data_IF_177389333615
#
_entry.id   IF_177389333615
#
_cell.length_a   1.000
_cell.length_b   1.000
_cell.length_c   1.000
_cell.angle_alpha   90.00
_cell.angle_beta   90.00
_cell.angle_gamma   90.00
#
_symmetry.space_group_name_H-M   'P 1'
#
loop_
_entity.id
_entity.type
_entity.pdbx_description
1 polymer ?
#
# COMPACT_ATOMS: atom_id res chain seq x y z
N UNK A 1 -7.41 -38.76 -18.98
CA UNK A 1 -6.17 -38.64 -19.80
C UNK A 1 -5.47 -36.96 -20.05
N UNK A 2 -4.02 -36.71 -19.35
CA UNK A 2 -3.44 -35.53 -19.34
C UNK A 2 -3.21 -34.95 -18.50
N UNK A 3 -3.48 -34.97 -17.22
CA UNK A 3 -2.79 -34.23 -16.18
C UNK A 3 -0.95 -34.70 -15.58
N UNK A 4 -0.52 -34.28 -15.36
CA UNK A 4 0.54 -34.57 -14.67
C UNK A 4 0.55 -34.55 -13.01
N UNK A 5 0.23 -35.99 -12.46
CA UNK A 5 -0.33 -36.13 -11.84
C UNK A 5 1.29 -35.90 -10.29
N UNK A 6 2.13 -35.23 -11.09
CA UNK A 6 3.33 -34.90 -10.13
C UNK A 6 4.00 -33.59 -10.85
N UNK A 7 3.62 -33.28 -9.31
CA UNK A 7 4.51 -31.26 -9.83
C UNK A 7 6.00 -31.73 -9.47
N UNK A 8 7.05 -30.99 -9.83
CA UNK A 8 8.08 -30.81 -9.34
C UNK A 8 8.63 -29.09 -8.41
N UNK A 9 9.14 -29.57 -8.00
CA UNK A 9 9.33 -27.77 -7.25
C UNK A 9 10.45 -27.38 -7.19
N UNK A 10 11.02 -26.17 -7.16
CA UNK A 10 12.71 -26.16 -7.24
C UNK A 10 13.48 -25.77 -6.04
N UNK A 11 12.95 -25.98 -5.22
CA UNK A 11 13.47 -26.21 -3.64
C UNK A 11 12.14 -26.77 -2.46
N UNK A 12 13.32 -27.22 -1.54
CA UNK A 12 12.37 -27.80 -0.29
C UNK A 12 11.44 -26.84 0.23
N UNK A 13 11.95 -25.58 0.70
CA UNK A 13 10.94 -24.25 0.58
C UNK A 13 9.87 -23.92 -0.28
N UNK A 14 9.88 -23.96 -1.55
CA UNK A 14 8.69 -24.44 -2.50
C UNK A 14 7.65 -25.14 -2.28
N UNK A 15 8.17 -26.76 -1.80
CA UNK A 15 7.21 -27.58 -1.79
C UNK A 15 6.22 -27.33 -0.29
N UNK A 16 6.89 -26.53 0.46
CA UNK A 16 6.43 -26.47 2.11
C UNK A 16 5.74 -25.51 1.90
N UNK A 17 6.07 -24.29 1.42
CA UNK A 17 5.07 -23.25 0.89
C UNK A 17 3.83 -23.58 -0.09
N UNK A 18 4.11 -24.61 -1.17
CA UNK A 18 2.90 -25.22 -1.47
C UNK A 18 2.22 -25.66 -0.66
N UNK A 19 2.37 -26.41 0.54
CA UNK A 19 1.86 -27.68 1.30
C UNK A 19 0.99 -26.65 2.35
N UNK A 20 1.88 -25.56 2.91
CA UNK A 20 0.96 -24.88 3.57
C UNK A 20 -0.11 -23.57 2.99
N UNK A 21 0.05 -23.35 1.38
CA UNK A 21 -1.14 -22.64 1.20
C UNK A 21 -2.06 -23.29 0.71
N UNK A 22 -1.73 -24.32 0.73
CA UNK A 22 -3.27 -25.75 0.27
C UNK A 22 -3.70 -26.02 1.62
N UNK A 23 -3.05 -26.11 2.53
CA UNK A 23 -3.56 -26.14 3.86
C UNK A 23 -4.48 -25.05 4.49
N UNK A 24 -3.94 -23.86 4.17
CA UNK A 24 -4.67 -22.24 4.46
C UNK A 24 -5.66 -22.11 3.55
N UNK A 25 -6.02 -22.82 2.51
CA UNK A 25 -6.66 -22.56 1.23
C UNK A 25 -8.12 -23.32 2.29
N UNK A 26 -7.77 -24.87 2.28
CA UNK A 26 -8.44 -25.53 2.59
C UNK A 26 -9.70 -25.39 4.30
N UNK A 27 -8.82 -24.24 4.88
CA UNK A 27 -9.28 -23.80 6.41
C UNK A 27 -10.21 -22.55 6.03
N UNK A 28 -10.31 -22.26 4.67
CA UNK A 28 -10.98 -20.71 4.48
C UNK A 28 -10.32 -20.04 4.74
N UNK A 29 -9.10 -19.76 5.19
CA UNK A 29 -8.07 -18.93 5.85
C UNK A 29 -7.72 -17.65 4.05
N UNK A 30 -7.40 -18.02 3.60
CA UNK A 30 -7.20 -17.62 2.32
C UNK A 30 -7.95 -18.31 1.09
N UNK A 31 -8.42 -17.20 0.05
CA UNK A 31 -8.77 -17.17 -1.22
C UNK A 31 -7.86 -18.29 -2.43
N UNK A 32 -8.74 -18.48 -3.08
CA UNK A 32 -7.97 -19.37 -4.57
C UNK A 32 -6.50 -18.58 -5.09
N UNK A 33 -6.59 -17.52 -5.11
CA UNK A 33 -5.51 -16.56 -5.34
C UNK A 33 -4.09 -16.47 -4.41
N UNK A 34 -4.61 -16.94 -3.19
CA UNK A 34 -3.23 -17.14 -1.99
C UNK A 34 -3.37 -15.77 -0.98
N UNK A 35 -4.51 -14.97 -1.00
CA UNK A 35 -4.49 -13.91 -0.18
C UNK A 35 -5.56 -14.24 0.78
N UNK A 36 -5.34 -13.37 1.86
CA UNK A 36 -6.26 -13.87 3.11
C UNK A 36 -7.75 -13.36 2.98
N UNK A 37 -8.77 -14.13 3.10
CA UNK A 37 -10.17 -14.24 2.92
C UNK A 37 -10.67 -12.65 4.00
N UNK A 38 -10.11 -12.95 5.27
CA UNK A 38 -10.17 -11.98 6.20
C UNK A 38 -9.05 -11.95 6.39
N UNK A 39 -9.22 -10.19 6.47
CA UNK A 39 -7.93 -8.99 7.51
C UNK A 39 -7.37 -9.75 8.93
N UNK A 40 -7.14 -10.84 8.99
CA UNK A 40 -6.06 -10.78 10.27
C UNK A 40 -5.66 -9.49 10.66
N UNK A 41 -6.30 -9.22 11.85
CA UNK A 41 -5.50 -7.54 12.10
C UNK A 41 -4.13 -7.46 12.42
N UNK A 42 -3.05 -7.96 11.81
CA UNK A 42 -1.21 -7.76 11.66
C UNK A 42 -0.87 -6.83 10.93
N UNK A 43 -1.65 -6.58 9.62
CA UNK A 43 -1.33 -5.63 9.14
C UNK A 43 -2.26 -4.59 8.31
N UNK A 44 -3.21 -3.67 8.83
CA UNK A 44 -4.04 -3.17 8.66
C UNK A 44 -3.43 -2.61 6.85
N UNK A 45 -3.23 -3.03 5.80
CA UNK A 45 -3.02 -2.64 4.31
C UNK A 45 -4.15 -1.51 4.66
N UNK A 46 -3.42 -0.20 4.01
CA UNK A 46 -3.84 1.49 4.50
C UNK A 46 -5.11 0.83 3.50
N UNK A 47 -6.65 0.98 3.80
CA UNK A 47 -7.51 1.69 3.34
C UNK A 47 -7.31 2.69 2.55
N UNK A 48 -8.02 3.14 1.55
CA UNK A 48 -8.18 4.45 0.94
C UNK A 48 -8.39 5.65 2.15
N UNK A 49 -9.26 5.22 3.06
CA UNK A 49 -9.60 6.23 4.47
C UNK A 49 -8.10 6.54 5.23
N UNK A 50 -7.30 5.71 4.98
CA UNK A 50 -5.40 5.82 5.60
C UNK A 50 -4.52 6.82 4.54
N UNK A 51 -5.29 7.04 3.23
CA UNK A 51 -4.64 7.91 2.43
C UNK A 51 -4.63 9.39 3.09
N UNK A 52 -3.45 9.87 3.43
CA UNK A 52 -2.82 10.98 3.77
C UNK A 52 -4.07 11.96 2.93
N UNK A 53 -5.28 12.54 3.93
CA UNK A 53 -5.68 13.81 3.30
C UNK A 53 -4.95 14.61 3.06
N UNK A 54 -4.79 15.39 1.71
CA UNK A 54 -4.62 16.60 1.22
C UNK A 54 -4.91 17.74 2.28
N UNK A 55 -4.17 18.04 3.25
CA UNK A 55 -4.69 19.41 4.25
C UNK A 55 -4.50 20.65 3.65
N UNK A 56 -5.72 21.34 3.82
CA UNK A 56 -5.78 22.60 2.88
C UNK A 56 -4.40 23.50 3.76
N UNK A 57 -3.95 23.83 2.71
CA UNK A 57 -2.79 25.14 2.72
C UNK A 57 -3.06 26.21 2.64
N UNK A 58 -2.53 27.68 3.46
CA UNK A 58 -2.51 29.01 3.14
C UNK A 58 -2.68 29.12 1.62
N UNK A 59 -3.83 30.82 1.26
CA UNK A 59 -3.44 30.86 0.27
C UNK A 59 -2.22 31.42 -0.20
N UNK A 60 -1.90 30.98 -1.41
CA UNK A 60 -0.66 31.43 -2.37
C UNK A 60 -0.85 32.70 -2.80
N UNK A 61 0.27 33.50 -2.63
CA UNK A 61 -0.34 34.94 -3.27
C UNK A 61 0.34 35.15 -4.65
N UNK A 62 1.19 34.00 -5.10
CA UNK A 62 1.50 34.07 -5.94
C UNK A 62 0.09 33.58 -7.47
N UNK A 63 -0.02 32.17 -7.16
CA UNK A 63 -1.24 31.18 -7.55
C UNK A 63 -2.53 31.31 -7.36
N UNK A 64 -2.68 31.43 -6.13
CA UNK A 64 -3.77 31.66 -5.99
C UNK A 64 -4.63 30.81 -5.15
N UNK A 65 -3.78 29.75 -5.09
CA UNK A 65 -4.33 28.15 -4.49
C UNK A 65 -4.01 27.85 -3.24
N UNK A 66 -5.04 27.31 -2.28
CA UNK A 66 -4.79 27.19 -0.81
C UNK A 66 -3.83 25.96 -0.55
N UNK A 67 -2.72 26.02 -1.49
CA UNK A 67 -1.37 24.81 -1.34
C UNK A 67 -0.81 25.22 -0.74
N UNK A 68 -0.53 26.53 0.12
CA UNK A 68 0.98 26.99 0.71
C UNK A 68 1.50 26.15 1.67
N UNK A 69 2.10 25.43 2.49
CA UNK A 69 2.69 24.63 3.60
C UNK A 69 3.98 25.06 3.89
N UNK A 70 4.17 24.96 4.84
CA UNK A 70 5.65 24.95 5.45
C UNK A 70 6.24 23.80 5.47
N UNK A 71 7.49 24.22 4.81
CA UNK A 71 8.44 22.70 4.55
C UNK A 71 9.72 23.55 4.66
N UNK A 72 11.11 22.94 5.41
CA UNK A 72 12.18 23.30 5.96
C UNK A 72 12.48 24.20 6.32
N UNK A 73 11.53 24.77 7.37
CA UNK A 73 11.37 26.34 8.10
C UNK A 73 10.55 27.27 7.03
N UNK A 74 10.15 27.30 5.40
CA UNK A 74 10.12 28.39 4.53
C UNK A 74 8.57 27.65 3.99
N UNK A 75 8.18 28.90 3.56
CA UNK A 75 6.72 28.68 2.87
C UNK A 75 6.79 27.97 1.51
N UNK A 76 6.10 27.40 1.38
CA UNK A 76 6.33 26.27 0.06
C UNK A 76 4.81 26.23 -0.82
N UNK A 77 4.89 26.44 -2.37
CA UNK A 77 3.46 26.27 -2.58
C UNK A 77 3.69 24.63 -3.48
N UNK A 78 2.92 23.77 -3.20
CA UNK A 78 2.97 22.76 -3.69
C UNK A 78 2.56 22.28 -5.30
N UNK A 79 1.56 24.02 -5.64
CA UNK A 79 0.80 23.65 -6.91
C UNK A 79 2.05 24.42 -8.09
N UNK A 80 2.29 25.57 -7.19
CA UNK A 80 3.56 26.51 -8.56
C UNK A 80 4.98 26.58 -8.42
N UNK A 81 5.20 26.15 -6.86
CA UNK A 81 6.77 26.09 -6.63
C UNK A 81 7.33 27.13 -5.79
N UNK A 82 6.61 28.19 -5.76
CA UNK A 82 6.57 29.58 -4.71
C UNK A 82 7.32 29.14 -3.73
N UNK A 83 8.22 29.81 -3.21
CA UNK A 83 9.06 29.92 -1.87
C UNK A 83 8.75 31.48 -1.20
N UNK A 84 8.38 31.11 0.02
CA UNK A 84 8.00 32.20 0.63
C UNK A 84 9.30 32.77 1.99
N UNK A 85 8.95 33.30 2.77
CA UNK A 85 9.68 33.68 4.17
C UNK A 85 9.68 32.55 4.57
N UNK A 86 11.10 32.62 4.92
CA UNK A 86 12.00 31.19 5.61
C UNK A 86 12.27 32.14 7.17
N UNK A 87 11.77 31.23 8.38
CA UNK A 87 11.90 31.70 9.47
C UNK A 87 11.46 30.89 10.84
#
# INVERSE_FOLDING_TARGET
>A
PGSRKQQTYPSTIAYLAHLILHRYNMLGILDENGFPVKQMGILQAPTEEGSVKPVQGKLCSECGNTTMIRKDGCDFCTACGAVGTCG
#
